data_IF_430893986725
#
_entry.id   IF_430893986725
#
_cell.length_a   1.000
_cell.length_b   1.000
_cell.length_c   1.000
_cell.angle_alpha   90.00
_cell.angle_beta   90.00
_cell.angle_gamma   90.00
#
_symmetry.space_group_name_H-M   'P 1'
#
loop_
_entity.id
_entity.type
_entity.pdbx_description
1 polymer ?
#
# COMPACT_ATOMS: atom_id res chain seq x y z
N UNK A 1 4.71 50.24 -10.39
CA UNK A 1 3.50 49.46 -9.39
C UNK A 1 3.28 48.25 -9.90
N UNK A 2 3.53 48.27 -10.90
CA UNK A 2 2.09 46.96 -11.30
C UNK A 2 3.35 45.45 -11.14
N UNK A 3 4.88 45.39 -11.61
CA UNK A 3 5.73 44.80 -11.27
C UNK A 3 5.50 43.93 -10.03
N UNK A 4 5.67 44.89 -8.93
CA UNK A 4 5.34 44.43 -7.72
C UNK A 4 4.54 43.71 -7.14
N UNK A 5 3.18 43.42 -7.75
CA UNK A 5 2.39 43.08 -7.23
C UNK A 5 2.12 41.69 -8.31
N UNK A 6 3.10 41.72 -9.35
CA UNK A 6 3.03 40.38 -9.81
C UNK A 6 4.18 39.00 -9.15
N UNK A 7 4.76 39.74 -8.43
CA UNK A 7 5.86 39.12 -7.94
C UNK A 7 5.26 38.99 -6.63
N UNK A 8 4.30 39.38 -5.92
CA UNK A 8 3.73 38.98 -4.49
C UNK A 8 2.56 38.21 -4.88
N UNK A 9 2.32 38.00 -5.82
CA UNK A 9 0.92 37.35 -6.47
C UNK A 9 1.80 35.76 -6.64
N UNK A 10 2.64 35.93 -7.58
CA UNK A 10 3.43 34.38 -7.61
C UNK A 10 3.93 34.18 -6.08
N UNK A 11 4.59 34.53 -5.24
CA UNK A 11 4.63 34.24 -3.73
C UNK A 11 3.91 33.78 -3.05
N UNK A 12 2.75 34.29 -3.37
CA UNK A 12 1.41 33.59 -2.16
C UNK A 12 1.12 32.31 -3.42
N UNK A 13 1.03 32.34 -4.65
CA UNK A 13 1.23 30.82 -5.26
C UNK A 13 1.50 29.69 -4.53
N UNK A 14 3.22 29.83 -4.61
CA UNK A 14 4.32 29.09 -4.12
C UNK A 14 3.96 28.62 -2.89
N UNK A 15 3.75 29.56 -2.08
CA UNK A 15 3.27 29.13 -0.59
C UNK A 15 1.79 28.41 -0.56
N UNK A 16 0.80 28.13 -1.40
CA UNK A 16 -0.42 27.68 -1.15
C UNK A 16 -0.50 26.14 -1.84
N UNK A 17 0.83 26.06 -2.91
CA UNK A 17 1.20 24.66 -3.35
C UNK A 17 1.89 23.90 -2.15
N UNK A 18 3.13 24.85 -1.62
CA UNK A 18 3.86 24.19 -0.73
C UNK A 18 2.61 24.14 0.60
N UNK A 19 2.20 24.76 1.22
CA UNK A 19 0.91 23.77 2.19
C UNK A 19 0.22 23.03 1.60
N UNK A 20 -0.19 22.51 0.55
CA UNK A 20 -1.23 21.45 0.29
C UNK A 20 -0.15 20.40 0.26
N UNK A 21 1.09 20.17 0.20
CA UNK A 21 2.14 19.42 0.12
C UNK A 21 2.35 18.85 1.59
N UNK A 22 2.65 19.56 2.61
CA UNK A 22 2.80 20.00 3.95
C UNK A 22 2.05 19.59 4.82
N UNK A 23 0.54 19.68 3.86
CA UNK A 23 -0.81 19.46 5.08
C UNK A 23 -0.35 17.95 5.49
N UNK A 24 -1.02 17.36 7.14
CA UNK A 24 -0.84 16.20 7.27
C UNK A 24 -1.99 15.31 6.90
N UNK A 25 -3.09 16.20 6.45
CA UNK A 25 -3.85 15.43 5.62
C UNK A 25 -3.14 14.71 3.97
N UNK A 26 -2.82 15.36 3.58
CA UNK A 26 -2.34 14.85 2.17
C UNK A 26 -1.52 13.33 2.33
N UNK A 27 -0.84 12.89 3.34
CA UNK A 27 -0.49 11.50 3.19
C UNK A 27 -1.77 10.76 4.26
N UNK A 28 -2.51 11.08 3.90
CA UNK A 28 -3.45 9.93 4.99
C UNK A 28 -4.05 9.08 3.78
N UNK A 29 -3.21 8.54 3.43
CA UNK A 29 -3.98 7.12 2.60
C UNK A 29 -3.28 5.84 2.95
N UNK A 30 -3.69 5.41 4.38
CA UNK A 30 -4.24 4.01 5.34
C UNK A 30 -5.64 3.79 5.60
N UNK A 31 -6.25 3.34 4.92
CA UNK A 31 -7.81 2.96 4.78
C UNK A 31 -7.79 1.40 5.23
N UNK A 32 -6.84 0.96 4.86
CA UNK A 32 -6.86 -0.62 5.14
C UNK A 32 -5.66 -0.96 5.44
N UNK A 33 -5.74 -1.68 7.13
CA UNK A 33 -4.56 -2.06 8.22
C UNK A 33 -3.43 -2.52 7.39
N UNK A 34 -1.95 -2.60 7.90
CA UNK A 34 -1.19 -2.42 7.65
C UNK A 34 -0.52 -4.06 7.29
N UNK A 35 -1.60 -4.96 7.09
CA UNK A 35 -1.62 -6.26 6.67
C UNK A 35 -2.65 -7.29 5.63
N UNK A 36 -2.55 -7.52 4.52
CA UNK A 36 -3.70 -8.21 3.32
C UNK A 36 -3.70 -9.54 4.59
N UNK A 37 -5.26 -9.96 5.02
CA UNK A 37 -5.36 -11.34 5.47
C UNK A 37 -5.85 -12.14 3.97
N UNK A 38 -4.95 -13.28 4.09
CA UNK A 38 -5.34 -14.50 3.29
C UNK A 38 -5.89 -15.83 3.93
N UNK A 39 -7.11 -15.99 3.07
CA UNK A 39 -7.38 -17.53 3.43
C UNK A 39 -7.30 -18.67 2.72
N UNK A 40 -6.52 -19.67 2.50
CA UNK A 40 -5.97 -20.70 1.73
C UNK A 40 -6.88 -21.66 2.11
N UNK A 41 -8.10 -22.06 1.06
CA UNK A 41 -8.99 -22.83 1.83
C UNK A 41 -9.00 -24.36 0.67
N UNK A 42 -8.57 -25.03 1.14
CA UNK A 42 -8.08 -26.84 1.04
C UNK A 42 -9.12 -27.99 1.48
N UNK A 43 -8.97 -29.07 0.73
CA UNK A 43 -9.30 -30.48 1.89
C UNK A 43 -8.15 -30.89 2.47
N UNK A 44 -8.17 -30.46 3.75
CA UNK A 44 -6.88 -31.08 4.24
C UNK A 44 -7.13 -32.11 4.88
N UNK A 45 -8.16 -32.95 4.61
CA UNK A 45 -8.46 -33.91 5.54
C UNK A 45 -9.76 -34.69 4.09
N UNK A 46 -9.94 -35.94 4.79
CA UNK A 46 -10.24 -37.41 3.65
C UNK A 46 -9.75 -37.90 2.39
N UNK A 47 -10.01 -38.26 1.20
CA UNK A 47 -9.26 -38.78 0.65
C UNK A 47 -8.50 -37.68 -0.80
N UNK A 48 -8.82 -36.53 -0.12
CA UNK A 48 -7.42 -35.30 -1.28
C UNK A 48 -6.58 -34.75 -0.51
N UNK A 49 -7.24 -35.22 0.92
CA UNK A 49 -5.93 -34.09 1.93
C UNK A 49 -4.28 -34.19 1.67
N UNK A 50 -3.90 -35.51 0.73
CA UNK A 50 -2.82 -35.59 0.43
C UNK A 50 -2.20 -34.79 -0.37
N UNK A 51 -2.56 -34.55 -1.95
CA UNK A 51 -2.73 -34.11 -3.16
C UNK A 51 -2.94 -32.93 -2.77
N UNK A 52 -3.71 -32.06 -1.33
CA UNK A 52 -3.75 -31.02 -1.31
C UNK A 52 -2.81 -30.15 -0.29
N UNK A 53 -2.14 -30.97 0.72
CA UNK A 53 -1.34 -30.36 1.52
C UNK A 53 -0.41 -29.84 0.87
N UNK A 54 0.56 -30.69 -0.04
CA UNK A 54 1.47 -29.70 -0.85
C UNK A 54 1.33 -28.57 -1.61
N UNK A 55 -0.10 -28.55 -1.82
CA UNK A 55 -0.54 -26.93 -2.80
C UNK A 55 -0.95 -26.18 -1.61
N UNK A 56 -1.64 -26.76 -0.12
CA UNK A 56 -1.19 -25.59 0.75
C UNK A 56 0.11 -24.97 1.16
N UNK A 57 1.23 -25.93 1.28
CA UNK A 57 2.47 -25.87 1.48
C UNK A 57 3.38 -24.29 0.55
N UNK A 58 2.97 -24.98 -0.75
CA UNK A 58 3.43 -23.96 -1.96
C UNK A 58 2.60 -22.85 -1.64
N UNK A 59 1.62 -22.41 -1.53
CA UNK A 59 0.80 -21.25 -1.21
C UNK A 59 1.16 -20.31 -0.01
N UNK A 60 2.00 -21.52 0.68
CA UNK A 60 2.18 -20.31 1.86
C UNK A 60 3.97 -19.83 1.90
N UNK A 61 4.84 -20.68 1.04
CA UNK A 61 6.10 -20.63 0.74
C UNK A 61 5.76 -19.14 -0.42
N UNK A 62 4.57 -19.56 -1.63
CA UNK A 62 4.88 -18.41 -2.38
C UNK A 62 4.60 -17.04 -1.64
N UNK A 63 3.70 -16.99 -0.66
CA UNK A 63 3.12 -15.78 0.28
C UNK A 63 4.24 -14.82 1.09
N UNK A 64 5.42 -16.07 1.37
CA UNK A 64 6.29 -15.99 2.34
C UNK A 64 7.91 -15.68 1.48
N UNK A 65 7.75 -15.88 0.25
CA UNK A 65 8.51 -15.64 -0.83
C UNK A 65 8.31 -13.99 -0.91
N UNK A 66 7.20 -13.42 -1.13
CA UNK A 66 6.51 -12.47 -1.70
C UNK A 66 6.70 -11.30 -0.67
N UNK A 67 6.27 -11.82 0.62
CA UNK A 67 6.55 -10.70 1.70
C UNK A 67 7.64 -10.70 2.17
N UNK A 68 9.13 -11.15 1.34
CA UNK A 68 10.44 -11.41 1.57
C UNK A 68 10.53 -10.19 0.60
N UNK A 69 9.87 -10.38 -0.76
CA UNK A 69 9.91 -9.63 -1.81
C UNK A 69 9.98 -7.47 -1.18
N UNK A 70 8.85 -7.61 0.09
CA UNK A 70 8.62 -6.51 0.34
C UNK A 70 7.15 -6.05 -0.02
N UNK A 71 6.27 -7.21 -0.37
CA UNK A 71 4.72 -7.40 0.14
C UNK A 71 4.48 -7.18 -1.15
N UNK A 72 3.62 -6.45 -1.09
CA UNK A 72 1.80 -6.46 -2.16
C UNK A 72 1.91 -4.80 -1.48
N UNK A 73 2.03 -3.27 -2.55
CA UNK A 73 2.05 -2.10 -2.43
C UNK A 73 2.09 -1.56 -1.06
N UNK A 74 3.54 -2.53 -0.26
CA UNK A 74 4.17 -2.48 1.26
C UNK A 74 3.25 -2.65 2.04
N UNK A 75 2.17 -3.64 2.09
CA UNK A 75 1.97 -4.59 2.62
C UNK A 75 2.01 -6.36 2.84
#
# INVERSE_FOLDING_TARGET
MKFLKKTMRSLSAVAITAGVLLSPGAMAFNLFGDTIKVGVLHSLSGTMAISETTLKDTMLMLIEEQNAKGGLLGK
#
